data_IF_743571078667
#
_entry.id   IF_743571078667
#
_cell.length_a   1.000
_cell.length_b   1.000
_cell.length_c   1.000
_cell.angle_alpha   90.00
_cell.angle_beta   90.00
_cell.angle_gamma   90.00
#
_symmetry.space_group_name_H-M   'P 1'
#
loop_
_entity.id
_entity.type
_entity.pdbx_description
1 polymer ?
#
# COMPACT_ATOMS: atom_id res chain seq x y z
N UNK A 1 31.75 17.41 -5.38
CA UNK A 1 31.74 16.46 -4.46
C UNK A 1 31.21 15.13 -4.87
N UNK A 2 31.89 13.86 -4.96
CA UNK A 2 31.13 12.60 -4.64
C UNK A 2 30.13 12.59 -3.49
N UNK A 3 28.89 12.20 -4.01
CA UNK A 3 28.11 11.77 -3.00
C UNK A 3 27.28 10.37 -3.52
N UNK A 4 27.14 9.44 -1.68
CA UNK A 4 27.08 7.98 -2.04
C UNK A 4 25.50 8.30 -2.04
N UNK A 5 24.95 7.60 -2.65
CA UNK A 5 22.97 7.64 -2.15
C UNK A 5 22.61 6.07 -2.57
N UNK A 6 22.09 6.20 -1.18
CA UNK A 6 21.13 4.89 -1.15
C UNK A 6 20.12 4.39 -1.94
N UNK A 7 20.06 3.34 -2.18
CA UNK A 7 18.33 3.02 -2.83
C UNK A 7 18.85 1.28 -3.08
N UNK A 8 17.52 1.04 -3.76
CA UNK A 8 16.58 -0.95 -3.71
C UNK A 8 17.16 -1.16 -5.20
N UNK A 9 17.70 -2.10 -5.73
CA UNK A 9 17.89 -2.44 -7.28
C UNK A 9 16.85 -3.31 -7.41
N UNK A 10 15.63 -3.05 -8.08
CA UNK A 10 14.23 -3.90 -8.23
C UNK A 10 14.51 -4.16 -9.90
N UNK A 11 14.10 -5.04 -10.47
CA UNK A 11 14.24 -5.15 -11.78
C UNK A 11 14.65 -4.33 -13.03
N UNK A 12 16.25 -4.26 -12.36
CA UNK A 12 16.92 -3.59 -13.70
C UNK A 12 16.71 -2.12 -13.17
N UNK A 13 15.88 -1.79 -12.43
CA UNK A 13 15.58 -0.03 -11.97
C UNK A 13 16.21 0.10 -10.72
N UNK A 14 17.05 1.05 -10.22
CA UNK A 14 17.13 1.68 -8.62
C UNK A 14 16.18 2.52 -7.92
N UNK A 15 15.72 2.66 -7.45
CA UNK A 15 14.57 3.12 -6.58
C UNK A 15 15.31 4.24 -5.32
N UNK A 16 15.71 5.17 -5.50
CA UNK A 16 16.38 6.02 -5.00
C UNK A 16 15.64 5.68 -3.62
N UNK A 17 16.61 5.91 -2.16
CA UNK A 17 15.75 6.11 -0.92
C UNK A 17 15.26 8.29 -0.76
N UNK A 18 16.43 8.39 -0.89
CA UNK A 18 16.35 10.02 -1.03
C UNK A 18 16.74 11.10 -2.39
N UNK A 19 16.34 11.91 -2.65
CA UNK A 19 16.70 12.81 -3.81
C UNK A 19 18.00 13.27 -3.33
N UNK A 20 19.05 13.00 -4.35
CA UNK A 20 20.11 13.88 -4.15
C UNK A 20 19.93 15.28 -4.84
N UNK A 21 20.82 16.22 -4.39
CA UNK A 21 21.12 17.56 -4.53
C UNK A 21 21.68 17.65 -6.00
N UNK A 22 21.47 16.79 -7.11
CA UNK A 22 21.64 16.59 -8.14
C UNK A 22 20.82 17.25 -9.12
N UNK A 23 21.01 18.22 -10.30
CA UNK A 23 19.67 18.62 -10.95
C UNK A 23 20.37 19.12 -12.36
N UNK A 24 21.40 18.26 -12.79
CA UNK A 24 21.85 18.21 -14.07
C UNK A 24 22.22 17.17 -14.10
N UNK A 25 22.68 16.54 -15.76
CA UNK A 25 23.06 14.97 -16.25
C UNK A 25 24.72 14.95 -15.37
N UNK A 26 24.58 13.65 -15.35
CA UNK A 26 26.06 13.03 -14.31
C UNK A 26 26.32 12.30 -14.29
N UNK A 27 27.60 11.58 -14.68
CA UNK A 27 27.78 10.03 -14.67
C UNK A 27 27.87 9.34 -13.75
N UNK A 28 27.41 8.27 -13.44
CA UNK A 28 27.54 7.42 -12.36
C UNK A 28 28.11 6.62 -12.27
N UNK A 29 28.87 5.90 -11.19
CA UNK A 29 29.24 4.58 -10.56
C UNK A 29 28.07 3.86 -9.75
N UNK A 30 27.62 2.84 -10.30
CA UNK A 30 26.47 1.68 -9.65
C UNK A 30 27.20 0.81 -8.19
N UNK A 31 27.66 0.92 -7.42
CA UNK A 31 27.96 -0.11 -6.61
C UNK A 31 27.10 -1.09 -5.44
N UNK A 32 26.47 -2.36 -5.83
CA UNK A 32 25.80 -3.42 -5.28
C UNK A 32 26.39 -3.87 -3.58
N UNK A 33 26.26 -3.77 -2.56
CA UNK A 33 26.32 -4.04 -1.11
C UNK A 33 26.19 -5.15 -1.03
N UNK A 34 24.75 -5.41 -0.88
CA UNK A 34 23.88 -6.57 0.38
C UNK A 34 22.60 -6.74 -0.52
N UNK A 35 23.10 -7.63 -0.59
CA UNK A 35 21.19 -8.53 -0.78
C UNK A 35 20.47 -7.86 -0.05
N UNK A 36 19.41 -7.65 -0.76
CA UNK A 36 18.14 -7.12 0.32
C UNK A 36 17.00 -8.75 0.13
N UNK A 37 16.82 -9.19 1.08
CA UNK A 37 15.73 -10.59 0.76
C UNK A 37 14.74 -10.21 1.00
N UNK A 38 13.85 -10.25 -0.57
CA UNK A 38 12.28 -9.89 -0.93
C UNK A 38 11.85 -10.96 0.23
N UNK A 39 11.31 -9.90 1.18
CA UNK A 39 10.38 -10.05 2.11
C UNK A 39 9.02 -11.08 1.10
N UNK A 40 8.80 -11.77 1.31
CA UNK A 40 8.02 -12.80 1.03
C UNK A 40 6.69 -12.04 0.51
N UNK A 41 6.29 -11.00 -0.60
CA UNK A 41 4.98 -10.55 -0.79
C UNK A 41 4.22 -11.16 -0.27
N UNK A 42 3.37 -11.78 0.54
CA UNK A 42 2.52 -12.54 0.72
C UNK A 42 1.16 -12.29 0.05
N UNK A 43 0.64 -13.26 -0.79
CA UNK A 43 -0.31 -13.32 -1.54
C UNK A 43 -1.78 -12.51 -1.40
N UNK A 44 -1.53 -10.85 -2.06
CA UNK A 44 -2.80 -9.81 -1.38
C UNK A 44 -3.96 -10.72 -1.46
N UNK A 45 -3.96 -12.11 -1.01
CA UNK A 45 -5.57 -12.28 -0.75
C UNK A 45 -6.61 -11.26 -0.85
N UNK A 46 -7.67 -10.83 -2.02
CA UNK A 46 -8.34 -9.82 -2.01
C UNK A 46 -9.24 -9.64 -0.85
N UNK A 47 -9.13 -8.26 -0.44
CA UNK A 47 -9.53 -8.09 1.06
C UNK A 47 -11.66 -8.69 0.82
N UNK A 48 -12.12 -8.20 -0.41
CA UNK A 48 -13.58 -9.25 -0.73
C UNK A 48 -13.63 -10.62 -0.39
N UNK A 49 -12.49 -11.64 0.08
CA UNK A 49 -12.92 -12.75 -0.08
C UNK A 49 -12.65 -13.24 1.68
N UNK A 50 -12.29 -12.42 2.59
CA UNK A 50 -12.11 -12.37 3.76
C UNK A 50 -13.52 -11.91 4.36
N UNK A 51 -14.10 -11.04 3.61
CA UNK A 51 -15.49 -10.29 4.45
C UNK A 51 -16.39 -11.47 3.61
N UNK A 52 -16.35 -12.03 2.65
CA UNK A 52 -17.47 -12.92 2.00
C UNK A 52 -17.48 -14.29 2.97
N UNK A 53 -16.70 -14.73 4.01
CA UNK A 53 -16.85 -15.42 4.91
C UNK A 53 -17.22 -15.26 6.04
N UNK A 54 -16.88 -13.94 6.52
CA UNK A 54 -17.66 -13.32 7.98
C UNK A 54 -19.26 -12.84 7.92
N UNK A 55 -19.62 -12.93 6.28
CA UNK A 55 -21.02 -11.98 5.96
C UNK A 55 -21.97 -13.95 6.12
N UNK A 56 -21.17 -14.86 5.86
CA UNK A 56 -21.77 -16.25 5.56
C UNK A 56 -23.05 -16.39 6.73
N UNK A 57 -22.14 -16.14 7.59
CA UNK A 57 -22.92 -16.35 9.55
C UNK A 57 -23.62 -15.83 9.80
N UNK A 58 -23.68 -14.53 9.42
CA UNK A 58 -24.91 -13.58 10.25
C UNK A 58 -26.08 -13.67 9.64
N UNK A 59 -27.22 -13.39 10.29
CA UNK A 59 -28.97 -14.04 10.37
C UNK A 59 -28.90 -12.61 9.32
N UNK A 60 -30.19 -13.17 8.40
CA UNK A 60 -31.18 -12.20 8.20
C UNK A 60 -31.30 -10.52 8.40
N UNK A 61 -31.72 -10.66 9.66
CA UNK A 61 -32.20 -9.89 10.89
C UNK A 61 -31.00 -8.57 11.03
N UNK A 62 -29.77 -9.37 11.87
CA UNK A 62 -28.08 -8.74 11.69
C UNK A 62 -27.57 -7.80 10.80
N UNK A 63 -28.29 -8.70 9.44
CA UNK A 63 -28.09 -7.75 7.85
C UNK A 63 -28.37 -6.56 7.90
N UNK A 64 -29.56 -6.62 8.17
CA UNK A 64 -30.48 -5.48 7.97
C UNK A 64 -30.25 -4.49 8.88
N UNK A 65 -29.86 -4.53 10.28
CA UNK A 65 -29.37 -4.14 11.02
C UNK A 65 -27.85 -2.69 11.09
N UNK A 66 -27.32 -4.10 10.62
CA UNK A 66 -25.66 -3.42 10.02
C UNK A 66 -25.82 -2.58 9.05
N UNK A 67 -26.83 -2.77 7.91
CA UNK A 67 -27.01 -1.94 6.72
C UNK A 67 -27.76 -0.50 6.77
N UNK A 68 -28.64 -0.28 8.24
CA UNK A 68 -29.35 1.02 8.64
C UNK A 68 -28.46 1.45 9.53
N UNK A 69 -27.57 0.66 10.57
CA UNK A 69 -26.17 1.37 10.89
C UNK A 69 -25.82 2.51 10.23
N UNK A 70 -24.92 1.49 8.94
CA UNK A 70 -24.39 2.22 7.72
C UNK A 70 -24.89 3.28 7.01
N UNK A 71 -26.70 3.42 6.83
CA UNK A 71 -27.32 4.29 5.90
C UNK A 71 -27.71 5.78 6.83
N UNK A 72 -27.67 5.28 8.37
CA UNK A 72 -27.99 6.53 9.40
C UNK A 72 -26.28 7.24 9.00
N UNK A 73 -25.06 6.77 9.36
CA UNK A 73 -24.06 7.05 8.90
C UNK A 73 -23.60 7.68 7.68
N UNK A 74 -24.10 7.54 7.08
CA UNK A 74 -24.02 8.11 5.31
C UNK A 74 -24.77 9.28 5.45
N UNK A 75 -25.59 9.33 5.77
CA UNK A 75 -27.02 10.59 5.99
C UNK A 75 -26.26 11.32 7.30
N UNK A 76 -25.92 11.05 8.35
CA UNK A 76 -24.76 11.92 8.96
C UNK A 76 -24.02 12.79 8.43
N UNK A 77 -23.11 12.13 7.85
CA UNK A 77 -22.05 12.84 7.07
C UNK A 77 -22.52 13.12 5.44
N UNK A 78 -23.81 13.24 5.12
CA UNK A 78 -24.07 14.08 4.02
C UNK A 78 -25.21 15.05 4.04
N UNK A 79 -25.14 15.59 4.97
CA UNK A 79 -26.25 16.61 6.06
C UNK A 79 -25.24 17.88 6.20
N UNK A 80 -23.85 18.05 5.47
CA UNK A 80 -22.73 19.17 6.14
C UNK A 80 -22.61 20.06 5.09
N UNK A 81 -22.99 19.23 4.09
CA UNK A 81 -23.10 20.63 2.95
C UNK A 81 -24.17 21.22 2.33
#
# INVERSE_FOLDING_TARGET
>A
MLTTVEGIYENGQIILKEKPKVNHKVKVIVTFTDEVAEDEKQPNKPLSTKLRGAWKGINKEDQKDIKTYFENIRNEWERDI
#
